data_IF_967347025584
#
_entry.id   IF_967347025584
#
_cell.length_a   1.000
_cell.length_b   1.000
_cell.length_c   1.000
_cell.angle_alpha   90.00
_cell.angle_beta   90.00
_cell.angle_gamma   90.00
#
_symmetry.space_group_name_H-M   'P 1'
#
loop_
_entity.id
_entity.type
_entity.pdbx_description
1 polymer ?
#
# COMPACT_ATOMS: atom_id res chain seq x y z
N UNK A 1 10.66 22.20 -7.40
CA UNK A 1 8.94 22.36 -7.79
C UNK A 1 8.65 23.44 -6.58
N UNK A 2 7.49 24.35 -6.89
CA UNK A 2 7.54 25.26 -5.82
C UNK A 2 6.31 24.32 -5.01
N UNK A 3 5.42 24.43 -3.62
CA UNK A 3 4.40 24.28 -3.08
C UNK A 3 3.16 24.45 -3.95
N UNK A 4 2.95 25.32 -4.15
CA UNK A 4 1.72 25.88 -5.25
C UNK A 4 1.67 24.44 -6.36
N UNK A 5 2.45 24.90 -6.98
CA UNK A 5 2.49 23.73 -8.31
C UNK A 5 2.34 22.32 -7.79
N UNK A 6 3.02 21.92 -6.54
CA UNK A 6 2.11 20.66 -6.47
C UNK A 6 1.23 20.16 -5.83
N UNK A 7 1.01 21.41 -5.15
CA UNK A 7 -0.84 21.60 -4.99
C UNK A 7 -1.98 21.32 -6.15
N UNK A 8 -1.33 22.21 -7.36
CA UNK A 8 -2.18 22.22 -8.19
C UNK A 8 -1.71 20.23 -9.11
N UNK A 9 -0.79 20.15 -9.11
CA UNK A 9 -0.33 18.73 -9.43
C UNK A 9 -1.51 18.08 -8.72
N UNK A 10 -1.41 18.03 -7.48
CA UNK A 10 -1.56 16.86 -6.62
C UNK A 10 -3.43 17.12 -7.19
N UNK A 11 -4.20 17.97 -6.97
CA UNK A 11 -5.79 18.15 -7.54
C UNK A 11 -6.29 17.85 -9.24
N UNK A 12 -5.02 17.82 -9.70
CA UNK A 12 -5.16 17.12 -11.10
C UNK A 12 -5.01 16.10 -10.77
N UNK A 13 -4.13 15.28 -10.53
CA UNK A 13 -3.90 13.76 -10.17
C UNK A 13 -5.11 12.95 -9.50
N UNK A 14 -5.49 14.34 -8.67
CA UNK A 14 -7.16 13.52 -7.74
C UNK A 14 -8.02 12.95 -9.02
N UNK A 15 -8.59 14.06 -9.79
CA UNK A 15 -9.44 14.21 -10.46
C UNK A 15 -8.76 13.03 -12.11
N UNK A 16 -7.66 12.97 -12.36
CA UNK A 16 -7.12 11.67 -13.19
C UNK A 16 -7.46 10.04 -12.51
N UNK A 17 -7.35 10.12 -11.14
CA UNK A 17 -7.79 9.23 -10.34
C UNK A 17 -9.21 8.76 -10.33
N UNK A 18 -10.03 9.95 -10.19
CA UNK A 18 -11.34 9.14 -9.93
C UNK A 18 -12.24 9.18 -11.34
N UNK A 19 -11.65 9.61 -12.46
CA UNK A 19 -12.12 9.50 -13.64
C UNK A 19 -11.62 8.46 -13.80
N UNK A 20 -10.37 8.00 -14.53
CA UNK A 20 -9.68 6.73 -14.50
C UNK A 20 -10.26 5.30 -13.61
N UNK A 21 -10.74 5.58 -12.81
CA UNK A 21 -12.06 4.67 -11.89
C UNK A 21 -13.29 4.64 -12.34
N UNK A 22 -14.02 5.41 -12.48
CA UNK A 22 -15.37 5.45 -13.51
C UNK A 22 -15.19 4.78 -14.86
N UNK A 23 -14.06 5.17 -15.41
CA UNK A 23 -13.59 4.67 -16.86
C UNK A 23 -13.34 2.97 -16.75
N UNK A 24 -12.65 2.65 -16.09
CA UNK A 24 -12.42 1.18 -15.78
C UNK A 24 -13.83 0.24 -15.73
N UNK A 25 -14.41 0.98 -14.48
CA UNK A 25 -15.66 0.51 -14.05
C UNK A 25 -16.54 0.61 -14.95
N UNK A 26 -16.86 0.99 -15.76
CA UNK A 26 -17.71 1.36 -17.08
C UNK A 26 -17.42 0.32 -18.40
N UNK A 27 -16.20 0.05 -18.22
CA UNK A 27 -15.55 -0.76 -19.06
C UNK A 27 -15.36 -2.27 -18.56
N UNK A 28 -15.45 -2.26 -17.31
CA UNK A 28 -15.84 -3.88 -16.41
C UNK A 28 -17.18 -4.06 -16.84
N UNK A 29 -18.12 -3.42 -16.38
CA UNK A 29 -19.28 -3.33 -16.88
C UNK A 29 -19.75 -3.72 -18.25
N UNK A 30 -19.30 -3.22 -19.07
CA UNK A 30 -19.01 -3.23 -20.55
C UNK A 30 -18.89 -4.83 -21.31
N UNK A 31 -17.68 -5.56 -20.60
CA UNK A 31 -16.94 -6.12 -21.04
C UNK A 31 -17.99 -7.56 -20.69
N UNK A 32 -17.90 -8.24 -22.23
CA UNK A 32 -19.09 -9.48 -22.05
C UNK A 32 -17.87 -10.48 -21.28
N UNK A 33 -16.33 -10.62 -21.51
CA UNK A 33 -15.26 -12.01 -21.45
C UNK A 33 -14.72 -11.19 -20.83
N UNK A 34 -14.51 -12.04 -19.40
CA UNK A 34 -13.29 -11.59 -18.63
C UNK A 34 -11.57 -11.06 -19.38
N UNK A 35 -11.07 -11.85 -20.39
CA UNK A 35 -10.11 -11.58 -21.30
C UNK A 35 -9.76 -10.37 -21.85
N UNK A 36 -11.03 -9.96 -21.97
CA UNK A 36 -11.02 -8.72 -23.37
C UNK A 36 -10.37 -7.35 -21.80
N UNK A 37 -11.19 -7.20 -20.75
CA UNK A 37 -11.20 -6.72 -19.48
C UNK A 37 -9.71 -6.69 -19.18
N UNK A 38 -9.27 -8.06 -19.18
CA UNK A 38 -7.67 -8.26 -18.42
C UNK A 38 -6.68 -7.78 -19.23
N UNK A 39 -7.60 -8.17 -20.24
CA UNK A 39 -5.73 -7.20 -21.83
C UNK A 39 -6.00 -5.44 -21.61
N UNK A 40 -7.13 -5.09 -21.58
CA UNK A 40 -7.88 -3.83 -21.09
C UNK A 40 -6.83 -3.45 -20.29
N UNK A 41 -6.72 -3.62 -18.71
CA UNK A 41 -5.98 -3.43 -17.83
C UNK A 41 -4.65 -3.43 -18.03
N UNK A 42 -3.88 -4.79 -18.76
CA UNK A 42 -2.62 -4.41 -18.87
C UNK A 42 -2.39 -3.57 -20.00
N UNK A 43 -3.05 -2.99 -20.95
CA UNK A 43 -2.86 -2.28 -21.77
C UNK A 43 -3.19 -0.81 -21.06
N UNK A 44 -3.65 -0.58 -20.38
CA UNK A 44 -3.72 0.45 -19.87
C UNK A 44 -3.46 1.05 -18.51
N UNK A 45 -2.92 0.12 -17.31
CA UNK A 45 -2.37 0.55 -16.27
C UNK A 45 -1.25 1.37 -15.88
N UNK A 46 -0.29 1.87 -17.00
CA UNK A 46 0.08 2.78 -16.51
C UNK A 46 -0.48 4.19 -16.35
N UNK A 47 -1.33 4.55 -17.24
CA UNK A 47 -2.29 5.53 -17.47
C UNK A 47 -3.78 5.50 -16.67
N UNK A 48 -4.29 4.61 -15.50
CA UNK A 48 -4.81 4.80 -15.32
C UNK A 48 -5.16 4.31 -13.46
N UNK A 49 -5.80 4.60 -12.66
CA UNK A 49 -6.02 4.16 -11.16
C UNK A 49 -5.33 2.83 -10.78
N UNK A 50 -5.35 1.93 -11.83
CA UNK A 50 -4.84 0.14 -11.38
C UNK A 50 -3.17 0.36 -12.11
N UNK A 51 -2.63 -0.49 -10.80
CA UNK A 51 -1.31 -1.18 -10.61
C UNK A 51 -1.52 -2.56 -11.62
N UNK A 52 -0.56 -2.68 -12.46
CA UNK A 52 -0.33 -4.04 -12.97
C UNK A 52 -1.47 -4.81 -12.85
N UNK A 53 -2.03 -5.61 -13.71
CA UNK A 53 -2.84 -6.62 -13.59
C UNK A 53 -2.25 -7.98 -13.15
N UNK A 54 -3.01 -8.87 -12.28
CA UNK A 54 -2.25 -10.45 -12.19
C UNK A 54 -3.67 -11.49 -12.50
N UNK A 55 -3.50 -12.31 -13.06
CA UNK A 55 -4.29 -13.57 -13.15
C UNK A 55 -4.39 -14.47 -12.12
N UNK A 56 -5.16 -14.86 -11.53
CA UNK A 56 -4.93 -16.15 -10.58
C UNK A 56 -4.63 -17.30 -12.20
N UNK A 57 -3.60 -18.25 -11.75
CA UNK A 57 -3.53 -19.82 -12.51
C UNK A 57 -5.03 -20.89 -12.03
N UNK A 58 -5.00 -20.32 -10.90
CA UNK A 58 -6.06 -21.59 -10.50
C UNK A 58 -7.09 -21.07 -10.02
N UNK A 59 -8.26 -21.82 -9.92
CA UNK A 59 -9.67 -21.56 -9.33
C UNK A 59 -9.69 -21.28 -8.02
N UNK A 60 -10.20 -20.14 -7.22
CA UNK A 60 -10.41 -19.47 -6.35
C UNK A 60 -12.07 -19.83 -5.94
N UNK A 61 -12.25 -21.31 -5.20
CA UNK A 61 -13.27 -21.46 -5.09
C UNK A 61 -14.66 -21.42 -6.54
N UNK A 62 -15.93 -20.92 -5.98
CA UNK A 62 -16.68 -19.97 -7.16
C UNK A 62 -16.77 -19.02 -7.43
N UNK A 63 -15.66 -18.10 -7.51
CA UNK A 63 -15.26 -17.08 -7.73
C UNK A 63 -14.65 -17.22 -9.52
N UNK A 64 -14.40 -18.52 -9.89
CA UNK A 64 -13.19 -19.01 -10.86
C UNK A 64 -12.04 -18.53 -10.48
N UNK A 65 -11.62 -18.32 -11.70
CA UNK A 65 -10.05 -17.61 -11.52
C UNK A 65 -10.26 -15.93 -11.27
N UNK A 66 -9.53 -15.53 -11.02
CA UNK A 66 -9.73 -13.88 -10.32
C UNK A 66 -8.40 -13.28 -10.79
N UNK A 67 -9.25 -11.97 -11.32
CA UNK A 67 -7.88 -10.66 -11.68
C UNK A 67 -7.91 -9.66 -10.86
N UNK A 68 -6.43 -9.50 -10.44
CA UNK A 68 -5.98 -8.80 -9.38
C UNK A 68 -5.57 -7.63 -9.44
N UNK A 69 -5.86 -6.00 -9.26
CA UNK A 69 -4.89 -5.19 -9.46
C UNK A 69 -4.94 -4.20 -8.12
N UNK A 70 -4.02 -3.98 -7.62
CA UNK A 70 -4.20 -2.54 -6.79
C UNK A 70 -4.28 -1.45 -7.47
N UNK A 71 -4.97 -1.06 -6.16
CA UNK A 71 -5.97 0.04 -6.75
C UNK A 71 -5.13 1.76 -6.08
N UNK A 72 -5.47 2.80 -7.23
CA UNK A 72 -5.47 4.24 -6.28
C UNK A 72 -6.94 4.40 -6.26
N UNK A 73 -7.29 5.11 -5.16
CA UNK A 73 -8.62 6.26 -5.16
C UNK A 73 -8.45 7.37 -4.47
N UNK A 74 -9.02 8.21 -4.77
CA UNK A 74 -8.37 9.63 -3.76
C UNK A 74 -10.26 10.36 -3.56
N UNK A 75 -10.14 10.53 -2.34
CA UNK A 75 -11.39 11.00 -1.67
C UNK A 75 -11.08 12.08 -0.92
N UNK A 76 -11.51 13.50 -0.47
CA UNK A 76 -11.84 14.58 0.27
C UNK A 76 -10.24 14.72 0.58
N UNK A 77 -8.99 14.68 -0.70
CA UNK A 77 -7.82 14.77 -0.50
C UNK A 77 -6.63 13.83 -0.07
N UNK A 78 -7.21 12.76 0.24
CA UNK A 78 -6.51 11.40 0.86
C UNK A 78 -6.14 10.57 -0.39
N UNK A 79 -5.19 10.04 -0.06
CA UNK A 79 -5.71 8.81 -1.02
C UNK A 79 -5.29 7.85 -0.51
N UNK A 80 -5.86 6.34 -0.75
CA UNK A 80 -6.19 5.16 -0.51
C UNK A 80 -6.00 4.25 -1.62
N UNK A 81 -4.96 3.19 -1.11
CA UNK A 81 -4.93 1.86 -1.73
C UNK A 81 -5.57 1.11 -1.36
N UNK A 82 -6.49 0.41 -2.47
CA UNK A 82 -6.68 -0.80 -2.19
C UNK A 82 -6.29 -2.00 -2.96
N UNK A 83 -6.77 -3.43 -3.36
CA UNK A 83 -6.52 -4.59 -3.80
C UNK A 83 -8.42 -4.86 -4.10
N UNK A 84 -8.30 -4.69 -5.74
CA UNK A 84 -9.47 -4.88 -6.37
C UNK A 84 -9.63 -6.71 -7.05
N UNK A 85 -10.31 -7.69 -6.85
CA UNK A 85 -10.44 -8.73 -6.95
C UNK A 85 -11.57 -8.52 -8.08
N UNK A 86 -11.53 -9.32 -9.46
CA UNK A 86 -11.86 -9.90 -10.18
C UNK A 86 -12.71 -10.97 -10.92
N UNK A 87 -13.74 -11.60 -9.60
CA UNK A 87 -14.05 -13.19 -10.35
C UNK A 87 -14.53 -13.05 -11.95
N UNK A 88 -13.74 -14.17 -12.50
CA UNK A 88 -14.22 -14.20 -13.71
C UNK A 88 -15.29 -15.71 -13.51
N UNK A 89 -16.02 -15.97 -13.08
CA UNK A 89 -16.92 -17.04 -12.69
C UNK A 89 -17.94 -16.09 -13.45
N UNK A 90 -18.56 -16.80 -14.32
CA UNK A 90 -19.95 -16.34 -15.07
C UNK A 90 -20.64 -15.82 -14.27
N UNK A 91 -21.00 -15.97 -12.77
CA UNK A 91 -22.39 -15.51 -11.74
C UNK A 91 -22.00 -14.28 -11.17
N UNK A 92 -20.33 -14.56 -11.10
CA UNK A 92 -19.67 -13.31 -10.28
C UNK A 92 -19.39 -12.04 -11.13
N UNK A 93 -18.96 -12.41 -12.43
CA UNK A 93 -18.27 -11.66 -13.73
C UNK A 93 -19.69 -10.15 -13.73
N UNK A 94 -18.66 -9.00 -13.78
CA UNK A 94 -19.10 -7.64 -13.74
C UNK A 94 -19.18 -7.15 -12.37
N UNK A 95 -18.38 -8.22 -11.15
CA UNK A 95 -18.02 -7.76 -9.65
C UNK A 95 -17.09 -7.39 -9.46
N UNK A 96 -16.66 -6.26 -8.57
CA UNK A 96 -15.45 -5.91 -7.93
C UNK A 96 -14.86 -6.08 -6.40
N UNK A 97 -14.98 -7.10 -5.99
CA UNK A 97 -14.43 -7.19 -4.34
C UNK A 97 -13.17 -6.32 -4.15
N UNK A 98 -13.44 -4.86 -3.52
CA UNK A 98 -12.51 -3.94 -2.70
C UNK A 98 -12.06 -4.01 -1.59
N UNK A 99 -10.93 -4.28 -1.49
CA UNK A 99 -10.15 -4.69 -0.14
C UNK A 99 -9.46 -3.64 0.28
N UNK A 100 -9.04 -2.82 1.13
CA UNK A 100 -8.53 -1.50 1.66
C UNK A 100 -7.23 -2.44 2.21
N UNK A 101 -6.67 -1.78 1.92
CA UNK A 101 -4.64 -2.19 2.08
C UNK A 101 -4.56 -1.45 3.28
N UNK A 102 -5.41 -0.66 4.28
CA UNK A 102 -5.08 0.10 5.47
C UNK A 102 -3.91 1.36 5.20
N UNK A 103 -3.44 1.52 4.88
CA UNK A 103 -2.38 2.52 4.27
C UNK A 103 -2.95 3.91 3.34
N UNK A 104 -2.79 4.66 4.57
CA UNK A 104 -3.92 6.09 4.06
C UNK A 104 -2.66 6.88 3.31
N UNK A 105 -2.22 8.14 2.44
CA UNK A 105 -1.69 8.84 2.05
C UNK A 105 -2.65 10.38 2.59
N UNK A 106 -2.20 10.95 3.51
CA UNK A 106 -3.04 12.56 3.23
C UNK A 106 -2.52 13.33 2.35
N UNK A 107 -3.04 14.84 2.15
CA UNK A 107 -3.05 15.34 1.57
C UNK A 107 -2.21 16.29 1.69
N UNK A 108 -1.55 16.60 2.76
CA UNK A 108 -0.04 17.29 2.67
C UNK A 108 1.00 16.01 2.66
N UNK A 109 0.78 15.42 2.68
CA UNK A 109 1.89 13.84 2.82
C UNK A 109 1.78 14.03 0.98
N UNK A 110 1.06 14.07 0.49
CA UNK A 110 1.09 13.71 -1.33
C UNK A 110 1.60 15.10 -1.87
N UNK A 111 1.17 16.35 -1.05
CA UNK A 111 1.73 17.74 -1.80
C UNK A 111 3.36 17.38 -1.35
N UNK A 112 3.81 16.92 -0.43
CA UNK A 112 4.83 17.38 -0.03
C UNK A 112 5.95 15.92 -0.95
N UNK A 113 5.15 15.38 -0.81
CA UNK A 113 6.07 13.73 -1.46
C UNK A 113 5.92 14.33 -3.24
N UNK A 114 5.08 14.97 -4.35
CA UNK A 114 5.33 15.76 -5.31
C UNK A 114 6.29 16.82 -5.49
N UNK A 115 5.82 17.68 -4.71
CA UNK A 115 7.31 18.41 -4.48
C UNK A 115 8.43 18.10 -4.25
N UNK A 116 9.14 17.14 -3.28
CA UNK A 116 10.34 16.84 -3.07
C UNK A 116 10.86 15.66 -4.39
N UNK A 117 10.24 14.94 -4.91
CA UNK A 117 10.38 14.19 -6.17
C UNK A 117 10.01 14.37 -7.22
N UNK A 118 9.58 15.50 -6.95
CA UNK A 118 9.27 16.45 -8.76
C UNK A 118 8.02 15.49 -9.74
N UNK A 119 7.12 14.83 -8.68
CA UNK A 119 6.27 13.58 -9.43
C UNK A 119 5.04 14.69 -10.33
N UNK A 120 5.02 14.57 -11.53
CA UNK A 120 4.19 15.50 -12.32
C UNK A 120 3.44 14.71 -13.02
N UNK A 121 3.27 13.21 -12.84
CA UNK A 121 2.22 12.54 -13.52
C UNK A 121 1.89 11.14 -12.81
N UNK A 122 0.49 10.76 -13.17
CA UNK A 122 0.04 9.59 -12.38
C UNK A 122 0.95 8.35 -12.59
N UNK A 123 1.04 8.26 -13.41
CA UNK A 123 2.48 7.13 -13.61
C UNK A 123 3.49 6.74 -12.35
N UNK A 124 4.32 8.09 -12.43
CA UNK A 124 5.41 8.35 -11.85
C UNK A 124 5.02 8.42 -10.29
N UNK A 125 3.64 8.42 -9.95
CA UNK A 125 3.20 8.56 -8.26
C UNK A 125 3.07 7.22 -8.30
N UNK A 126 2.66 6.34 -9.00
CA UNK A 126 2.37 5.08 -8.66
C UNK A 126 3.85 4.29 -9.05
N UNK A 127 4.77 4.53 -9.40
CA UNK A 127 6.30 3.96 -9.49
C UNK A 127 6.86 4.33 -8.33
N UNK A 128 6.57 5.49 -8.09
CA UNK A 128 7.18 6.11 -6.26
C UNK A 128 6.29 5.54 -5.33
N UNK A 129 5.21 5.34 -5.05
CA UNK A 129 4.37 3.83 -3.96
C UNK A 129 4.92 2.46 -4.44
N UNK A 130 5.07 1.74 -5.70
CA UNK A 130 5.36 1.12 -5.69
C UNK A 130 7.11 0.81 -5.55
N UNK A 131 7.81 1.44 -5.58
CA UNK A 131 8.87 1.28 -5.08
C UNK A 131 9.06 1.45 -3.53
N UNK A 132 8.29 2.12 -2.70
CA UNK A 132 8.59 2.39 -1.20
C UNK A 132 7.91 1.02 -0.83
N UNK A 133 6.89 0.85 -1.49
CA UNK A 133 6.36 -0.46 -1.02
C UNK A 133 7.04 -1.87 -0.61
N UNK A 134 7.88 -1.90 -2.35
CA UNK A 134 8.11 -2.91 -2.66
C UNK A 134 10.04 -2.87 -2.12
N UNK A 135 10.46 -1.85 -1.67
CA UNK A 135 11.83 -1.52 -0.48
C UNK A 135 11.32 -1.71 0.72
N UNK A 136 10.66 -1.42 1.30
CA UNK A 136 10.19 -2.14 2.15
C UNK A 136 9.76 -3.17 2.48
N UNK A 137 9.01 -4.28 1.62
CA UNK A 137 8.19 -5.61 1.94
C UNK A 137 9.71 -6.09 1.47
N UNK A 138 10.76 -5.80 0.70
CA UNK A 138 12.29 -6.51 0.78
C UNK A 138 12.83 -6.83 2.16
N UNK A 139 12.69 -5.52 2.96
CA UNK A 139 13.33 -5.82 4.26
C UNK A 139 12.80 -6.95 5.05
N UNK A 140 11.56 -7.52 4.45
CA UNK A 140 10.97 -8.61 5.31
C UNK A 140 10.57 -7.99 7.32
N UNK A 141 10.75 -6.99 7.33
CA UNK A 141 11.05 -6.28 8.74
C UNK A 141 9.92 -6.73 9.45
N UNK A 142 8.62 -6.69 8.69
CA UNK A 142 7.53 -7.23 9.51
C UNK A 142 7.52 -8.58 9.74
N UNK A 143 7.92 -9.85 8.90
CA UNK A 143 8.13 -10.78 9.26
C UNK A 143 9.40 -11.05 9.96
N UNK A 144 10.07 -10.18 9.84
CA UNK A 144 11.12 -10.97 11.03
C UNK A 144 11.41 -10.25 12.78
N UNK A 145 10.73 -9.08 12.49
CA UNK A 145 10.78 -8.82 13.73
C UNK A 145 9.41 -8.39 14.42
N UNK A 146 8.12 -8.15 13.16
CA UNK A 146 6.57 -8.41 13.55
C UNK A 146 6.16 -6.71 13.36
N UNK A 147 4.81 -6.76 13.26
CA UNK A 147 3.92 -5.62 13.14
C UNK A 147 4.19 -4.67 14.23
N UNK A 148 4.18 -3.39 13.74
CA UNK A 148 3.89 -2.11 15.19
C UNK A 148 2.44 -2.65 16.04
N UNK A 149 2.11 -2.81 17.09
CA UNK A 149 1.10 -2.74 17.92
C UNK A 149 0.87 -1.68 18.91
N UNK A 150 0.67 -0.21 18.34
CA UNK A 150 0.59 0.75 18.92
C UNK A 150 -1.05 1.66 18.08
N UNK A 151 -1.07 2.53 19.34
CA UNK A 151 -1.96 3.48 18.68
C UNK A 151 -1.65 4.98 18.52
N UNK A 152 -0.86 4.95 18.43
CA UNK A 152 -0.05 6.45 18.65
C UNK A 152 0.71 6.70 17.24
N UNK A 153 1.83 7.59 17.35
CA UNK A 153 2.38 8.34 16.02
C UNK A 153 3.69 7.36 15.92
N UNK A 154 4.18 7.00 14.35
CA UNK A 154 5.96 6.29 14.66
C UNK A 154 6.12 7.04 12.98
N UNK A 155 7.24 6.48 13.05
CA UNK A 155 8.20 6.78 11.44
C UNK A 155 8.40 5.51 10.83
N UNK A 156 8.34 5.14 9.47
CA UNK A 156 8.86 4.72 8.84
C UNK A 156 10.27 5.57 8.02
N UNK A 157 11.11 4.53 8.30
CA UNK A 157 12.39 4.89 8.10
C UNK A 157 13.38 4.28 7.09
N UNK A 158 13.37 5.07 5.64
CA UNK A 158 14.25 4.72 5.05
C UNK A 158 15.70 5.61 4.77
N UNK A 159 16.79 5.21 4.06
CA UNK A 159 17.98 5.79 4.23
C UNK A 159 17.84 7.04 4.05
N UNK A 160 17.01 7.24 2.44
CA UNK A 160 17.16 8.91 2.01
C UNK A 160 15.39 9.39 2.27
N UNK A 161 14.61 9.11 2.98
CA UNK A 161 13.60 9.17 3.70
C UNK A 161 12.99 9.32 4.35
N UNK A 162 12.42 10.20 5.48
CA UNK A 162 11.33 9.63 6.86
C UNK A 162 10.33 10.09 6.69
N UNK A 163 9.59 8.86 6.92
CA UNK A 163 7.61 9.00 6.71
C UNK A 163 7.38 9.59 8.05
N UNK A 164 6.68 10.25 8.33
CA UNK A 164 5.56 10.33 9.83
C UNK A 164 4.26 10.02 9.50
N UNK A 165 4.14 8.83 10.70
CA UNK A 165 2.52 8.26 10.34
C UNK A 165 1.80 8.38 11.99
N UNK A 166 0.94 7.93 11.34
CA UNK A 166 -0.57 7.92 12.94
C UNK A 166 -1.32 6.54 12.92
N UNK A 167 -1.17 5.67 13.58
CA UNK A 167 -1.96 4.88 13.73
C UNK A 167 -3.61 6.14 14.25
N UNK A 168 -4.41 5.07 13.37
CA UNK A 168 -5.79 5.84 13.71
C UNK A 168 -6.92 4.50 13.58
N UNK A 169 -7.87 4.35 14.54
CA UNK A 169 -8.75 3.65 14.19
C UNK A 169 -9.80 4.15 13.97
N UNK A 170 -10.41 3.29 12.73
CA UNK A 170 -11.79 3.48 11.31
C UNK A 170 -12.30 2.00 11.72
N UNK A 171 -13.44 2.44 12.01
CA UNK A 171 -14.69 1.22 12.52
C UNK A 171 -14.19 -0.05 12.89
N UNK A 172 -13.35 0.29 13.67
CA UNK A 172 -12.74 -0.69 14.36
C UNK A 172 -11.33 -1.93 13.48
N UNK A 173 -10.87 -1.16 12.53
CA UNK A 173 -9.85 -1.56 11.84
C UNK A 173 -8.79 -0.19 12.23
N UNK A 174 -7.64 -0.76 12.69
CA UNK A 174 -6.34 0.34 12.59
C UNK A 174 -6.17 0.35 11.13
N UNK A 175 -5.76 1.82 11.27
CA UNK A 175 -5.39 2.20 9.88
C UNK A 175 -4.04 2.90 9.85
N UNK A 176 -2.98 2.62 9.26
CA UNK A 176 -1.69 3.53 8.82
C UNK A 176 -1.87 4.88 7.76
N UNK A 177 -1.91 5.85 8.82
CA UNK A 177 -2.20 7.51 7.87
C UNK A 177 -1.04 8.01 7.68
N UNK A 178 -0.22 7.93 6.87
CA UNK A 178 0.81 8.75 6.11
C UNK A 178 0.54 10.03 6.57
N UNK A 179 1.19 11.24 7.09
CA UNK A 179 0.82 12.58 7.58
C UNK A 179 2.12 13.44 6.88
N UNK A 180 3.16 13.19 6.39
CA UNK A 180 4.36 13.82 5.82
C UNK A 180 5.39 13.10 5.35
N UNK A 181 6.27 13.62 5.09
CA UNK A 181 7.80 12.95 4.83
C UNK A 181 8.90 14.11 5.00
N UNK A 182 9.71 13.75 5.30
CA UNK A 182 11.49 14.66 4.47
C UNK A 182 12.15 13.44 4.09
N UNK A 183 13.06 14.10 3.30
CA UNK A 183 13.95 13.99 2.15
C UNK A 183 15.55 13.90 3.41
N UNK A 184 16.43 13.26 2.75
CA UNK A 184 17.80 13.44 2.98
C UNK A 184 18.08 14.67 2.57
N UNK A 185 17.66 15.57 2.12
CA UNK A 185 17.96 16.80 1.54
C UNK A 185 17.62 17.80 2.49
N UNK A 186 17.44 17.28 3.73
CA UNK A 186 16.56 17.99 4.67
C UNK A 186 16.64 17.56 5.80
N UNK A 187 17.74 16.62 5.95
CA UNK A 187 18.07 16.42 6.99
C UNK A 187 19.12 17.11 7.47
N UNK A 188 19.20 17.54 8.90
CA UNK A 188 19.79 18.56 9.59
C UNK A 188 20.91 18.09 10.70
N UNK A 189 21.92 18.19 10.53
CA UNK A 189 22.90 17.80 11.40
C UNK A 189 23.40 16.41 11.31
N UNK A 190 23.50 15.41 12.30
CA UNK A 190 23.77 13.95 12.39
C UNK A 190 22.62 13.43 11.75
N UNK A 191 21.61 13.57 11.65
CA UNK A 191 20.16 13.27 11.25
C UNK A 191 20.46 11.75 10.49
N UNK A 192 21.47 11.99 9.24
CA UNK A 192 21.63 11.13 8.41
C UNK A 192 22.32 9.56 9.12
N UNK A 193 23.37 10.38 9.61
CA UNK A 193 24.31 9.31 10.71
C UNK A 193 23.16 8.05 11.77
N UNK A 194 21.92 8.98 12.20
CA UNK A 194 21.58 8.39 12.88
C UNK A 194 20.73 7.60 12.42
N UNK A 195 20.01 8.03 10.99
CA UNK A 195 19.42 6.93 10.41
C UNK A 195 20.28 5.81 9.80
N UNK A 196 20.83 5.94 8.88
CA UNK A 196 22.14 4.47 8.82
C UNK A 196 22.69 3.93 10.31
N UNK A 197 22.51 4.69 11.25
CA UNK A 197 22.55 3.81 12.52
C UNK A 197 21.78 3.04 12.97
N UNK A 198 20.45 3.68 12.75
CA UNK A 198 18.65 2.35 12.96
C UNK A 198 19.06 1.58 12.20
N UNK A 199 19.18 2.00 10.89
CA UNK A 199 19.14 0.83 9.68
C UNK A 199 20.23 -0.34 9.80
N UNK A 200 21.06 0.43 10.05
CA UNK A 200 22.03 -0.81 10.57
C UNK A 200 21.80 -1.89 11.67
N UNK A 201 21.35 -1.29 12.82
CA UNK A 201 21.02 -1.75 14.00
C UNK A 201 19.79 -3.02 13.48
N UNK A 202 18.76 -2.83 12.78
CA UNK A 202 17.90 -3.46 12.35
C UNK A 202 18.45 -4.41 11.21
N UNK A 203 19.81 -4.10 10.46
CA UNK A 203 20.03 -5.25 9.67
C UNK A 203 19.16 -4.53 8.17
N UNK A 204 18.62 -3.21 8.10
CA UNK A 204 17.53 -3.77 6.61
C UNK A 204 17.48 -1.99 6.54
N UNK A 205 17.26 -1.63 4.54
CA UNK A 205 17.44 -0.89 4.18
C UNK A 205 16.21 0.08 4.41
N UNK A 206 14.84 -0.11 5.41
CA UNK A 206 13.95 0.54 5.84
C UNK A 206 13.25 -0.66 7.05
N UNK A 207 12.84 0.50 8.03
CA UNK A 207 12.32 -0.10 9.12
C UNK A 207 10.95 0.71 9.79
N UNK A 208 10.55 0.11 11.12
CA UNK A 208 9.60 1.24 11.19
C UNK A 208 9.91 1.33 13.24
N UNK A 209 9.72 3.15 13.36
CA UNK A 209 10.21 3.26 14.47
C UNK A 209 9.29 3.88 15.52
N UNK A 210 9.11 3.50 16.95
CA UNK A 210 7.56 4.24 17.92
C UNK A 210 8.56 5.24 18.39
N UNK A 211 8.28 6.35 17.33
CA UNK A 211 8.58 7.89 17.90
C UNK A 211 7.77 8.91 16.74
N UNK A 212 8.10 9.95 17.75
CA UNK A 212 7.22 11.22 16.51
C UNK A 212 8.35 11.69 15.93
N UNK A 213 9.52 11.86 16.55
CA UNK A 213 10.41 12.42 15.70
C UNK A 213 11.91 11.35 15.53
N UNK A 214 12.60 12.05 14.54
CA UNK A 214 13.97 11.54 14.14
C UNK A 214 15.09 11.50 15.04
N UNK A 215 15.81 10.56 16.12
CA UNK A 215 16.22 10.85 17.01
C UNK A 215 17.52 12.01 16.58
N UNK A 216 17.66 12.66 17.55
CA UNK A 216 19.14 13.83 17.43
C UNK A 216 20.41 13.55 17.85
N UNK A 217 20.45 12.17 18.51
CA UNK A 217 21.60 11.54 19.08
C UNK A 217 21.68 9.76 19.04
N UNK A 218 22.75 9.38 19.27
CA UNK A 218 23.42 8.08 19.74
C UNK A 218 22.32 7.49 20.67
N UNK A 219 22.22 7.95 21.93
CA UNK A 219 21.72 7.56 23.06
C UNK A 219 20.20 7.38 22.52
N UNK A 220 19.79 8.59 22.47
CA UNK A 220 17.86 8.51 21.63
C UNK A 220 17.50 7.53 20.70
N UNK A 221 18.56 7.58 19.48
CA UNK A 221 18.24 6.23 18.71
C UNK A 221 18.31 5.30 19.15
N UNK A 222 19.24 4.67 20.28
CA UNK A 222 19.09 3.16 20.80
C UNK A 222 18.16 3.06 22.09
N UNK A 223 17.81 4.18 22.51
CA UNK A 223 16.26 3.82 23.46
C UNK A 223 15.55 4.11 22.40
N UNK A 224 14.87 4.43 21.62
CA UNK A 224 14.11 4.48 20.07
C UNK A 224 13.99 2.87 19.45
N UNK A 225 14.97 2.52 19.42
CA UNK A 225 15.04 1.22 18.64
C UNK A 225 14.55 -0.07 19.99
N UNK A 226 15.38 0.10 21.26
CA UNK A 226 14.38 -0.72 22.00
C UNK A 226 13.38 -0.78 22.74
N UNK A 227 12.67 0.77 22.83
CA UNK A 227 11.20 0.90 22.79
C UNK A 227 10.50 -0.08 21.85
N UNK A 228 11.07 0.27 20.33
CA UNK A 228 10.29 -0.07 19.00
C UNK A 228 10.08 -1.69 19.12
N UNK A 229 11.19 -2.55 19.73
CA UNK A 229 11.10 -3.65 19.58
C UNK A 229 10.65 -4.37 20.61
N UNK A 230 9.75 -3.66 21.83
CA UNK A 230 8.98 -3.88 22.91
C UNK A 230 7.54 -3.82 22.46
N UNK A 231 7.95 -3.60 21.68
CA UNK A 231 5.84 -3.06 20.89
C UNK A 231 5.54 -3.48 19.84
N UNK A 232 6.68 -4.89 19.23
CA UNK A 232 6.84 -5.57 18.35
C UNK A 232 5.54 -6.61 18.76
N UNK A 233 4.58 -6.71 17.69
CA UNK A 233 3.33 -8.05 17.56
C UNK A 233 3.73 -9.32 16.57
N UNK A 234 3.32 -10.40 16.43
CA UNK A 234 3.39 -11.29 15.61
C UNK A 234 1.93 -11.16 14.78
N UNK A 235 2.51 -10.91 13.66
CA UNK A 235 1.18 -10.57 12.72
C UNK A 235 -0.04 -11.35 12.65
N UNK A 236 -1.57 -10.34 12.30
CA UNK A 236 -2.55 -11.46 12.71
C UNK A 236 -2.77 -12.48 11.38
N UNK A 237 -3.42 -13.17 11.71
CA UNK A 237 -3.92 -14.51 10.42
C UNK A 237 -3.92 -13.80 9.18
N UNK A 238 -5.16 -12.69 9.06
CA UNK A 238 -4.95 -11.86 7.91
C UNK A 238 -4.08 -11.44 7.16
N UNK A 239 -2.91 -10.72 7.31
CA UNK A 239 -1.68 -10.39 7.26
C UNK A 239 -0.60 -11.96 6.60
N UNK A 240 -0.94 -12.63 7.35
CA UNK A 240 -0.21 -13.77 6.37
C UNK A 240 -1.03 -14.60 5.27
N UNK A 241 -2.18 -14.31 5.27
CA UNK A 241 -3.02 -14.43 3.76
C UNK A 241 -2.87 -13.41 3.00
N UNK A 242 -3.08 -12.69 2.50
CA UNK A 242 -2.69 -11.72 1.90
C UNK A 242 -1.46 -11.02 1.59
N UNK A 243 -0.23 -11.45 2.74
CA UNK A 243 1.22 -11.28 2.25
C UNK A 243 2.10 -12.41 1.50
N UNK A 244 1.31 -13.73 1.35
CA UNK A 244 1.45 -14.75 0.70
C UNK A 244 1.12 -14.66 -1.10
N UNK A 245 2.39 -14.53 -2.02
CA UNK A 245 2.48 -14.96 -3.21
C UNK A 245 1.16 -15.54 -3.75
N UNK A 246 0.64 -14.52 -4.83
CA UNK A 246 -0.73 -15.51 -5.13
C UNK A 246 -0.46 -16.79 -5.58
N UNK A 247 -1.73 -17.42 -5.33
CA UNK A 247 -0.91 -19.26 -5.52
C UNK A 247 -0.81 -19.48 -7.11
N UNK A 248 0.10 -19.65 -7.42
CA UNK A 248 0.29 -19.97 -8.17
C UNK A 248 0.62 -21.88 -8.90
N UNK A 249 0.33 -22.33 -9.90
CA UNK A 249 0.63 -23.65 -10.37
C UNK A 249 -0.18 -24.60 -10.10
N UNK A 250 -0.06 -26.02 -10.28
CA UNK A 250 -1.01 -27.09 -10.24
C UNK A 250 -1.41 -27.67 -8.69
N UNK A 251 -0.07 -27.23 -8.16
CA UNK A 251 -0.17 -27.85 -6.59
C UNK A 251 -0.26 -26.46 -5.33
N UNK A 252 -1.29 -25.57 -5.92
CA UNK A 252 -2.29 -24.48 -4.61
C UNK A 252 -2.34 -25.13 -3.35
N UNK A 253 -1.85 -24.66 -2.27
CA UNK A 253 -2.11 -25.52 -1.35
C UNK A 253 -4.01 -25.13 -0.99
N UNK A 254 -4.31 -26.31 -1.02
CA UNK A 254 -6.16 -26.01 -0.83
C UNK A 254 -6.28 -25.51 0.28
N UNK A 255 -6.11 -25.45 1.46
CA UNK A 255 -5.86 -24.86 2.80
C UNK A 255 -5.95 -23.64 2.50
N UNK A 256 -4.93 -22.93 1.71
CA UNK A 256 -4.67 -21.33 1.32
C UNK A 256 -5.66 -21.13 0.35
N UNK A 257 -6.41 -21.34 -0.53
CA UNK A 257 -7.62 -21.79 -1.20
C UNK A 257 -9.32 -21.59 -0.30
N UNK A 258 -8.96 -22.15 0.45
CA UNK A 258 -10.59 -22.06 1.85
C UNK A 258 -10.30 -20.97 2.59
N UNK A 259 -8.78 -20.46 2.65
CA UNK A 259 -8.82 -19.44 3.53
C UNK A 259 -9.07 -18.32 2.99
N UNK A 260 -8.86 -18.62 1.33
CA UNK A 260 -8.69 -16.97 0.86
C UNK A 260 -10.10 -17.08 0.06
N UNK A 261 -10.67 -18.21 0.23
CA UNK A 261 -12.30 -17.76 -0.19
C UNK A 261 -13.30 -17.31 1.02
N UNK A 262 -13.17 -17.32 2.22
CA UNK A 262 -13.14 -16.75 3.25
C UNK A 262 -12.92 -15.57 3.78
N UNK A 263 -11.77 -15.39 3.05
CA UNK A 263 -11.22 -13.50 3.52
C UNK A 263 -12.06 -12.88 2.01
N UNK A 264 -12.11 -13.47 1.31
CA UNK A 264 -13.02 -12.70 0.04
C UNK A 264 -14.55 -12.33 0.09
N UNK A 265 -15.39 -13.91 1.29
CA UNK A 265 -16.77 -13.92 1.58
C UNK A 265 -16.59 -12.30 2.43
N UNK A 266 -16.17 -11.67 2.97
CA UNK A 266 -16.09 -11.01 3.80
C UNK A 266 -16.22 -9.59 3.35
N UNK A 267 -16.13 -9.50 2.06
CA UNK A 267 -15.99 -7.94 1.30
C UNK A 267 -17.31 -8.22 0.39
N UNK A 268 -17.67 -9.66 0.20
CA UNK A 268 -18.61 -9.91 -1.08
C UNK A 268 -19.91 -9.36 -0.10
N UNK A 269 -20.51 -8.34 -1.00
CA UNK A 269 -21.82 -7.46 -1.12
C UNK A 269 -23.03 -8.75 -1.21
N UNK A 270 -22.92 -10.12 -1.77
CA UNK A 270 -23.85 -10.79 -1.89
C UNK A 270 -23.70 -12.06 -1.12
N UNK A 271 -22.91 -11.97 -0.45
CA UNK A 271 -22.62 -13.24 0.61
C UNK A 271 -23.10 -12.75 1.98
N UNK A 272 -23.99 -12.46 2.36
CA UNK A 272 -24.70 -12.33 3.64
C UNK A 272 -25.77 -13.17 3.97
#
# INVERSE_FOLDING_TARGET
MGINEAKAIWQRLQVEINTAHTEVSNRQRSSIRPDSFYNYLCAHHENTNHFRPIRSEVKIGYYGKVIVAGLLFAENGFLYTETAYYPTAPFHWGKRLSVDNIDTYSNHYMERLIERKNITTLRELKNEITTRQNMFDATCFTRTEGGLNIDTEYLIVYRDMVVFCNSELCNGIAKSVRKTLITDKEFKGEQSNIIDYVLNEFGTDACLLTTHEIPRTLAQAKNVIEDTKQRLSVGSQLEIITKKPFPTGRHADKKFIKQFVKYLEHYDPTIR
#
